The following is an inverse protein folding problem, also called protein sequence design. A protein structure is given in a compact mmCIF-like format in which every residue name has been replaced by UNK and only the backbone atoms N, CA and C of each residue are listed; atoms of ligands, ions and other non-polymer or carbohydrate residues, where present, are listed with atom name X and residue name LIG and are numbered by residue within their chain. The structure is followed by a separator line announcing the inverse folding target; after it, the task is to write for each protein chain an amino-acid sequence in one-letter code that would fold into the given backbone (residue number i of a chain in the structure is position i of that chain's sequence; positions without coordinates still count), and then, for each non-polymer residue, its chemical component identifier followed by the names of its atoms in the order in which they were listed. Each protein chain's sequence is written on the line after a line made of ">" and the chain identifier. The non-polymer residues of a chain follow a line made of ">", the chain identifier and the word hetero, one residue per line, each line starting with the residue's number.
data_IF_373755687652
#
_entry.id   IF_373755687652
#
_cell.length_a   1.000
_cell.length_b   1.000
_cell.length_c   1.000
_cell.angle_alpha   90.00
_cell.angle_beta   90.00
_cell.angle_gamma   90.00
#
_symmetry.space_group_name_H-M   'P 1'
#
loop_
_entity.id
_entity.type
_entity.pdbx_description
1 polymer ?
#
# COMPACT_ATOMS: atom_id res chain seq x y z
N UNK A 1 -54.16 9.83 42.06
CA UNK A 1 -52.90 9.91 42.28
C UNK A 1 -52.72 8.93 41.20
N UNK A 2 -52.00 8.79 39.49
CA UNK A 2 -52.19 7.82 39.27
C UNK A 2 -50.67 7.46 38.98
N UNK A 3 -50.34 6.39 39.65
CA UNK A 3 -48.88 5.69 39.94
C UNK A 3 -48.66 4.78 38.28
N UNK A 4 -47.83 5.05 37.25
CA UNK A 4 -47.30 4.82 35.90
C UNK A 4 -45.97 3.54 36.28
N UNK A 5 -46.33 2.47 36.29
CA UNK A 5 -45.35 1.52 36.68
C UNK A 5 -44.11 1.57 34.87
N UNK A 6 -43.34 2.19 35.26
CA UNK A 6 -42.16 1.69 34.13
C UNK A 6 -41.93 0.54 33.19
N UNK A 7 -42.47 0.36 31.99
CA UNK A 7 -41.93 -1.12 31.45
C UNK A 7 -40.31 -1.36 31.00
N UNK A 8 -40.36 -2.57 32.14
CA UNK A 8 -38.57 -2.82 31.31
C UNK A 8 -38.62 -3.22 30.30
N UNK A 9 -37.42 -2.24 29.83
CA UNK A 9 -37.02 -2.66 28.08
C UNK A 9 -36.39 -3.82 28.01
N UNK A 10 -37.67 -4.79 26.86
CA UNK A 10 -37.11 -5.70 26.78
C UNK A 10 -35.64 -5.86 26.27
N UNK A 11 -34.65 -6.62 26.87
CA UNK A 11 -32.92 -6.99 26.39
C UNK A 11 -33.21 -7.53 25.57
N UNK A 12 -32.36 -6.69 23.98
CA UNK A 12 -32.55 -7.52 22.64
C UNK A 12 -31.74 -9.07 22.90
N UNK A 13 -31.62 -10.06 23.24
CA UNK A 13 -31.51 -11.30 22.87
C UNK A 13 -30.11 -10.98 21.66
N UNK A 14 -29.07 -10.74 22.55
CA UNK A 14 -28.18 -10.77 21.15
C UNK A 14 -28.02 -12.10 21.07
N UNK A 15 -28.29 -12.75 19.42
CA UNK A 15 -28.27 -13.79 18.96
C UNK A 15 -26.42 -14.07 19.34
N UNK A 16 -26.62 -14.89 19.67
CA UNK A 16 -25.13 -15.75 20.00
C UNK A 16 -24.67 -16.51 18.91
N UNK A 17 -23.86 -16.36 17.69
CA UNK A 17 -23.34 -16.87 17.01
C UNK A 17 -22.47 -17.36 17.15
N UNK A 18 -22.86 -19.17 16.95
CA UNK A 18 -21.47 -20.13 17.20
C UNK A 18 -20.88 -19.69 16.28
N UNK A 19 -19.65 -18.72 16.50
CA UNK A 19 -18.27 -18.48 15.78
C UNK A 19 -17.66 -20.01 14.98
N UNK A 20 -17.70 -21.32 16.24
CA UNK A 20 -16.95 -22.12 15.84
C UNK A 20 -17.56 -23.07 14.47
N UNK A 21 -18.92 -22.81 14.02
CA UNK A 21 -18.86 -23.05 12.98
C UNK A 21 -19.22 -21.97 11.32
N UNK A 22 -18.68 -21.50 11.47
CA UNK A 22 -18.45 -20.70 9.56
C UNK A 22 -16.77 -20.94 10.01
N UNK A 23 -16.53 -21.39 9.38
CA UNK A 23 -15.07 -21.46 8.55
C UNK A 23 -15.03 -19.96 7.54
N UNK A 24 -13.97 -19.67 7.48
CA UNK A 24 -13.58 -18.13 6.73
C UNK A 24 -13.17 -18.93 5.64
N UNK A 25 -14.06 -18.66 4.85
CA UNK A 25 -14.17 -18.66 3.15
C UNK A 25 -14.93 -17.73 2.87
N UNK A 26 -14.59 -16.64 2.51
CA UNK A 26 -15.36 -15.63 1.72
C UNK A 26 -15.72 -16.37 0.21
N UNK A 27 -16.80 -15.73 -0.26
CA UNK A 27 -16.84 -15.57 -1.18
C UNK A 27 -16.79 -14.39 -2.15
N UNK A 28 -16.12 -14.35 -3.00
CA UNK A 28 -16.21 -12.96 -3.85
C UNK A 28 -16.40 -13.46 -5.52
N UNK A 29 -17.44 -12.34 -5.73
CA UNK A 29 -18.60 -12.55 -6.57
C UNK A 29 -18.15 -11.15 -7.56
N UNK A 30 -17.97 -11.77 -9.38
CA UNK A 30 -18.35 -10.20 -10.08
C UNK A 30 -19.52 -9.49 -9.99
N UNK A 31 -19.65 -8.55 -9.90
CA UNK A 31 -20.81 -8.08 -10.24
C UNK A 31 -21.26 -7.30 -11.80
N UNK A 32 -22.24 -7.69 -12.51
CA UNK A 32 -22.38 -7.23 -13.68
C UNK A 32 -22.18 -6.07 -13.64
N UNK A 33 -21.98 -5.12 -14.52
CA UNK A 33 -21.96 -3.68 -15.28
C UNK A 33 -23.39 -3.30 -14.87
N UNK A 34 -23.64 -2.22 -14.75
CA UNK A 34 -25.23 -1.57 -14.80
C UNK A 34 -26.63 -2.02 -13.73
N UNK A 35 -25.21 -2.90 -12.69
CA UNK A 35 -26.12 -3.40 -11.78
C UNK A 35 -26.48 -2.00 -10.57
N UNK A 36 -27.56 -2.30 -9.76
CA UNK A 36 -27.04 -1.34 -8.20
C UNK A 36 -25.96 -1.54 -7.55
N UNK A 37 -25.79 -2.89 -7.22
CA UNK A 37 -24.27 -3.09 -6.63
C UNK A 37 -23.02 -2.56 -7.76
N UNK A 38 -22.89 -2.77 -8.40
CA UNK A 38 -22.08 -2.14 -9.30
C UNK A 38 -21.57 -0.60 -9.50
N UNK A 39 -23.25 0.14 -8.97
CA UNK A 39 -23.79 1.66 -9.14
C UNK A 39 -22.78 1.78 -7.59
N UNK A 40 -22.93 0.90 -6.78
CA UNK A 40 -22.63 1.35 -5.27
C UNK A 40 -20.96 1.48 -5.20
N UNK A 41 -20.47 0.69 -5.11
CA UNK A 41 -19.26 0.33 -5.63
C UNK A 41 -18.27 1.33 -6.36
N UNK A 42 -18.74 1.73 -7.69
CA UNK A 42 -18.75 2.83 -8.63
C UNK A 42 -18.93 4.00 -7.91
N UNK A 43 -19.68 4.57 -6.92
CA UNK A 43 -20.12 5.39 -6.30
C UNK A 43 -18.92 5.91 -4.78
N UNK A 44 -18.47 4.94 -4.58
CA UNK A 44 -17.78 4.65 -3.52
C UNK A 44 -16.20 5.11 -4.28
N UNK A 45 -15.69 4.76 -5.52
CA UNK A 45 -14.54 4.59 -6.72
C UNK A 45 -14.52 5.99 -6.76
N UNK A 46 -15.68 6.69 -7.18
CA UNK A 46 -15.70 7.74 -7.50
C UNK A 46 -15.44 9.27 -6.09
N UNK A 47 -15.91 8.93 -5.23
CA UNK A 47 -15.73 9.62 -4.16
C UNK A 47 -14.39 9.27 -3.34
N UNK A 48 -14.31 8.81 -3.50
CA UNK A 48 -12.96 8.22 -3.53
C UNK A 48 -11.31 8.98 -4.01
N UNK A 49 -11.63 9.38 -5.24
CA UNK A 49 -10.71 10.32 -5.71
C UNK A 49 -9.54 11.51 -4.90
N UNK A 50 -8.60 11.51 -5.14
CA UNK A 50 -7.89 13.06 -4.87
C UNK A 50 -8.22 14.54 -5.21
N UNK A 51 -8.30 14.20 -6.48
CA UNK A 51 -8.89 15.02 -7.65
C UNK A 51 -9.64 15.11 -8.12
N UNK A 52 -10.61 15.45 -8.59
CA UNK A 52 -11.98 15.20 -9.84
C UNK A 52 -11.77 15.69 -11.26
N UNK A 53 -9.96 15.84 -11.28
CA UNK A 53 -9.59 15.80 -12.43
C UNK A 53 -9.07 14.07 -12.97
N UNK A 54 -9.21 13.44 -11.97
CA UNK A 54 -8.62 11.86 -12.31
C UNK A 54 -9.59 11.32 -12.78
N UNK A 55 -10.84 11.70 -12.79
CA UNK A 55 -11.92 11.29 -12.99
C UNK A 55 -12.01 11.02 -14.71
N UNK A 56 -11.19 12.00 -15.77
CA UNK A 56 -10.97 12.03 -16.91
C UNK A 56 -10.32 10.67 -17.55
N UNK A 57 -9.57 10.05 -16.86
CA UNK A 57 -8.19 9.26 -17.10
C UNK A 57 -8.96 8.21 -16.88
N UNK A 58 -9.75 7.90 -15.39
CA UNK A 58 -9.82 6.79 -15.07
C UNK A 58 -11.18 5.90 -15.52
N UNK A 59 -10.74 4.76 -15.37
CA UNK A 59 -12.30 3.39 -16.26
C UNK A 59 -12.28 2.48 -14.67
N UNK A 60 -13.08 1.77 -14.43
CA UNK A 60 -13.78 0.83 -13.54
C UNK A 60 -13.59 -0.45 -14.58
N UNK A 61 -12.72 -1.27 -14.98
CA UNK A 61 -13.14 -2.34 -15.73
C UNK A 61 -14.19 -3.35 -15.45
N UNK A 62 -13.97 -3.59 -13.92
CA UNK A 62 -14.57 -4.64 -13.06
C UNK A 62 -14.37 -5.05 -11.86
N UNK A 63 -15.77 -5.31 -11.21
CA UNK A 63 -15.90 -5.18 -9.80
C UNK A 63 -16.54 -6.42 -9.37
N UNK A 64 -15.78 -6.97 -8.30
CA UNK A 64 -16.30 -7.98 -7.69
C UNK A 64 -16.31 -7.68 -5.47
N UNK A 65 -17.81 -8.15 -5.52
CA UNK A 65 -18.46 -8.06 -4.11
C UNK A 65 -17.35 -9.11 -3.05
N UNK A 66 -16.65 -8.44 -1.85
CA UNK A 66 -16.36 -9.91 -0.83
C UNK A 66 -17.68 -10.03 0.19
N UNK A 67 -17.98 -11.30 0.65
CA UNK A 67 -18.76 -11.41 1.47
C UNK A 67 -17.98 -12.70 2.59
N UNK A 68 -18.00 -11.89 3.55
CA UNK A 68 -17.21 -13.24 5.27
C UNK A 68 -17.90 -12.76 5.94
N UNK A 69 -19.30 -13.79 6.60
CA UNK A 69 -19.92 -13.29 7.56
C UNK A 69 -19.26 -13.20 8.91
N UNK A 70 -18.24 -13.74 8.95
CA UNK A 70 -17.18 -13.85 10.05
C UNK A 70 -16.24 -12.27 10.13
N UNK A 71 -16.03 -11.99 9.36
CA UNK A 71 -15.55 -10.61 9.38
C UNK A 71 -16.31 -9.46 9.38
N UNK A 72 -17.66 -9.94 8.88
CA UNK A 72 -18.76 -8.79 8.79
C UNK A 72 -19.42 -9.33 10.58
N UNK A 73 -19.45 -9.98 11.42
CA UNK A 73 -19.90 -10.20 12.75
C UNK A 73 -18.82 -9.32 13.37
N UNK A 74 -17.36 -9.74 13.30
CA UNK A 74 -16.67 -8.47 13.80
C UNK A 74 -16.63 -7.22 13.68
N UNK A 75 -16.65 -6.83 12.89
CA UNK A 75 -17.17 -5.48 12.36
C UNK A 75 -18.24 -5.12 12.92
N UNK A 76 -19.18 -5.54 12.91
CA UNK A 76 -20.66 -5.07 13.63
C UNK A 76 -20.67 -5.33 14.90
N UNK A 77 -19.38 -6.12 15.58
CA UNK A 77 -19.57 -6.18 17.09
C UNK A 77 -18.75 -4.42 17.99
N UNK A 78 -17.14 -4.41 16.87
CA UNK A 78 -16.42 -3.64 16.78
C UNK A 78 -17.57 -1.80 16.73
N UNK A 79 -18.39 -1.74 15.85
CA UNK A 79 -19.20 -0.91 15.68
C UNK A 79 -20.32 -0.73 16.42
N UNK A 80 -20.75 -1.78 17.68
CA UNK A 80 -21.25 -1.59 18.64
C UNK A 80 -20.22 -1.02 19.63
N UNK A 81 -19.45 -2.18 20.03
CA UNK A 81 -18.23 -1.72 21.08
C UNK A 81 -17.96 0.47 20.57
N UNK A 82 -18.43 1.07 19.94
CA UNK A 82 -17.63 2.27 19.42
C UNK A 82 -18.59 3.14 20.16
N UNK A 83 -20.10 2.94 19.67
CA UNK A 83 -21.06 2.83 19.88
C UNK A 83 -21.51 3.64 21.67
N UNK A 84 -21.05 2.05 22.03
CA UNK A 84 -20.65 1.98 23.41
C UNK A 84 -20.33 3.07 24.29
N UNK A 85 -18.93 3.22 23.75
CA UNK A 85 -17.80 4.30 24.45
C UNK A 85 -18.21 5.24 24.27
N UNK A 86 -19.57 5.91 22.91
CA UNK A 86 -19.57 6.85 22.96
C UNK A 86 -18.42 7.81 21.67
N UNK A 87 -18.33 6.85 20.82
CA UNK A 87 -17.05 7.43 19.84
C UNK A 87 -18.27 7.31 18.22
N UNK A 88 -17.67 7.77 17.61
CA UNK A 88 -18.47 7.71 15.79
C UNK A 88 -18.27 6.56 15.13
N UNK A 89 -19.39 5.36 15.12
CA UNK A 89 -19.13 4.82 14.03
C UNK A 89 -19.53 4.86 12.52
N UNK A 90 -19.54 5.85 12.48
CA UNK A 90 -19.81 6.26 10.87
C UNK A 90 -18.83 5.72 9.67
N UNK A 91 -19.34 4.59 8.94
CA UNK A 91 -18.62 4.27 8.00
C UNK A 91 -17.87 4.88 7.40
N UNK A 92 -16.94 4.48 6.61
CA UNK A 92 -16.35 5.03 5.29
C UNK A 92 -15.61 3.85 4.86
N UNK A 93 -14.84 4.52 3.54
CA UNK A 93 -14.13 3.78 2.48
C UNK A 93 -12.54 4.37 2.32
N UNK A 94 -12.06 3.05 2.14
CA UNK A 94 -10.28 3.50 1.99
C UNK A 94 -10.25 1.97 1.39
N UNK A 95 -8.99 2.39 0.75
CA UNK A 95 -8.20 1.67 -0.18
C UNK A 95 -6.85 0.67 -0.18
N UNK A 96 -6.85 -0.64 -1.40
CA UNK A 96 -5.18 -1.04 -0.68
C UNK A 96 -4.84 -1.31 -2.33
N UNK A 97 -3.70 -0.79 -2.25
CA UNK A 97 -3.31 -1.55 -4.11
C UNK A 97 -3.43 -3.11 -3.63
N UNK A 98 -3.79 -4.32 -4.45
CA UNK A 98 -3.66 -5.26 -4.52
C UNK A 98 -2.06 -5.50 -5.60
N UNK A 99 -0.82 -6.45 -5.01
CA UNK A 99 -0.37 -7.08 -6.07
C UNK A 99 -0.86 -7.43 -7.53
N UNK A 100 -0.17 -8.05 -8.04
CA UNK A 100 -0.47 -8.92 -9.32
C UNK A 100 -0.48 -10.02 -8.73
N UNK A 101 -0.55 -10.59 -7.95
CA UNK A 101 -0.58 -12.19 -7.32
C UNK A 101 -2.33 -12.67 -6.75
N UNK A 102 -2.94 -13.48 -7.50
CA UNK A 102 -3.79 -13.53 -6.73
C UNK A 102 -4.11 -14.20 -5.19
N UNK A 103 -2.90 -14.65 -4.79
CA UNK A 103 -2.78 -15.19 -3.48
C UNK A 103 -3.29 -13.82 -2.09
N UNK A 104 -2.89 -12.66 -2.82
CA UNK A 104 -3.23 -11.63 -1.80
C UNK A 104 -4.67 -11.47 -1.55
N UNK A 105 -5.23 -11.43 -2.43
CA UNK A 105 -6.90 -11.20 -2.83
C UNK A 105 -7.66 -12.32 -1.89
N UNK A 106 -7.27 -13.53 -2.10
CA UNK A 106 -8.04 -14.92 -1.52
C UNK A 106 -7.61 -14.89 -0.12
N UNK A 107 -6.25 -14.57 0.58
CA UNK A 107 -6.17 -14.90 1.87
C UNK A 107 -6.32 -13.42 2.72
N UNK A 108 -6.58 -11.88 2.08
CA UNK A 108 -7.09 -11.28 2.50
C UNK A 108 -8.85 -10.90 2.63
N UNK A 109 -9.67 -11.38 1.80
CA UNK A 109 -10.82 -12.18 1.56
C UNK A 109 -11.11 -13.11 2.78
N UNK A 110 -10.84 -13.78 2.90
CA UNK A 110 -10.65 -15.23 3.89
C UNK A 110 -10.54 -14.64 5.89
N UNK A 111 -9.36 -14.08 5.71
CA UNK A 111 -8.66 -13.77 7.11
C UNK A 111 -9.04 -12.23 7.64
N UNK A 112 -8.76 -11.35 6.39
CA UNK A 112 -8.90 -9.69 6.88
C UNK A 112 -7.31 -9.14 6.15
N UNK A 113 -7.45 -7.88 6.29
CA UNK A 113 -6.09 -7.49 6.74
C UNK A 113 -5.17 -7.39 7.65
N UNK A 114 -4.14 -8.17 7.70
CA UNK A 114 -3.20 -8.13 8.66
C UNK A 114 -2.18 -7.26 8.81
N UNK A 115 -1.41 -7.25 10.17
CA UNK A 115 0.14 -6.81 10.44
C UNK A 115 1.12 -7.35 9.39
N UNK A 116 2.49 -6.80 9.21
CA UNK A 116 3.49 -7.37 8.67
C UNK A 116 2.87 -7.30 6.89
N UNK A 117 2.10 -6.78 6.96
CA UNK A 117 1.72 -6.73 5.02
C UNK A 117 2.29 -5.79 4.31
N UNK A 118 2.40 -4.52 4.87
CA UNK A 118 2.88 -3.09 4.91
C UNK A 118 4.67 -2.67 5.31
N UNK A 119 5.36 -2.85 4.00
CA UNK A 119 6.41 -2.82 3.59
C UNK A 119 7.20 -1.54 5.05
N UNK A 120 6.49 -0.48 5.22
CA UNK A 120 7.20 0.84 5.48
C UNK A 120 6.23 1.71 5.57
N UNK A 121 5.91 2.62 6.87
CA UNK A 121 4.99 3.55 6.70
C UNK A 121 5.50 4.83 8.08
N UNK A 122 4.71 6.27 7.72
CA UNK A 122 4.89 7.18 8.44
C UNK A 122 4.16 7.42 9.38
N UNK A 123 2.96 6.83 10.14
CA UNK A 123 2.65 7.29 10.73
C UNK A 123 2.33 5.47 12.17
N UNK A 124 3.13 4.68 12.45
CA UNK A 124 3.20 3.93 13.04
C UNK A 124 3.96 2.48 12.74
N UNK A 125 4.34 1.62 13.37
CA UNK A 125 5.03 0.27 13.12
C UNK A 125 3.97 -0.73 12.49
N UNK A 126 4.50 -1.31 11.19
CA UNK A 126 3.54 -1.95 10.13
C UNK A 126 3.37 -3.25 10.96
N UNK A 127 3.72 -3.09 12.31
CA UNK A 127 4.11 -5.16 13.28
C UNK A 127 2.67 -4.58 13.66
N UNK A 128 2.49 -3.21 14.18
CA UNK A 128 1.26 -3.52 15.29
C UNK A 128 0.01 -2.73 14.58
N UNK A 129 -0.04 -2.45 13.29
CA UNK A 129 -1.20 -2.11 12.69
C UNK A 129 -1.13 -2.03 11.06
N UNK A 130 -2.02 -1.80 10.63
CA UNK A 130 -2.39 -1.68 8.80
C UNK A 130 -2.32 -0.41 8.36
N UNK A 131 -1.72 -0.12 6.89
CA UNK A 131 -2.27 1.08 6.33
C UNK A 131 -3.06 0.84 5.38
N UNK A 132 -4.43 1.86 5.01
CA UNK A 132 -5.01 2.07 4.07
C UNK A 132 -4.91 3.23 3.49
N UNK A 133 -5.40 3.55 2.42
CA UNK A 133 -5.38 5.01 2.06
C UNK A 133 -7.22 5.55 1.54
N UNK A 134 -7.03 6.63 2.28
CA UNK A 134 -8.26 7.58 1.68
C UNK A 134 -8.66 7.96 0.34
N UNK A 135 -8.20 7.81 -0.38
CA UNK A 135 -8.12 8.09 -1.99
C UNK A 135 -7.80 6.88 -2.97
N UNK A 136 -8.34 6.34 -3.91
CA UNK A 136 -8.16 5.07 -4.52
C UNK A 136 -6.87 5.42 -5.42
N UNK A 137 -6.61 6.58 -6.42
CA UNK A 137 -5.70 7.19 -7.14
C UNK A 137 -3.94 7.63 -6.21
N UNK A 138 -4.09 7.07 -4.95
CA UNK A 138 -3.18 7.60 -4.38
C UNK A 138 -2.81 6.14 -3.25
N UNK A 139 -3.41 5.16 -3.80
CA UNK A 139 -3.19 3.59 -2.98
C UNK A 139 -1.65 3.58 -2.96
N UNK A 140 -1.03 3.86 -4.22
CA UNK A 140 0.88 3.67 -4.47
C UNK A 140 1.38 5.37 -5.26
N UNK A 141 2.63 5.32 -4.63
CA UNK A 141 3.26 6.42 -4.82
C UNK A 141 3.77 6.55 -6.20
N UNK A 142 3.50 4.92 -6.71
CA UNK A 142 3.80 5.20 -8.73
C UNK A 142 3.09 6.00 -9.62
N UNK A 143 3.59 5.96 -10.41
CA UNK A 143 2.86 6.76 -11.62
C UNK A 143 1.92 6.06 -12.27
N UNK A 144 0.80 6.71 -12.65
CA UNK A 144 -0.70 5.50 -13.69
C UNK A 144 -0.71 5.40 -14.82
N UNK A 145 0.27 4.93 -15.45
CA UNK A 145 0.41 5.04 -17.20
C UNK A 145 -0.52 4.34 -17.61
N UNK A 146 -0.69 4.57 -18.94
CA UNK A 146 -1.85 4.78 -19.85
C UNK A 146 -1.92 2.63 -20.27
N UNK A 147 -3.31 2.34 -20.43
CA UNK A 147 -3.91 1.64 -20.47
C UNK A 147 -3.31 0.29 -19.54
N UNK A 148 -2.87 0.87 -18.30
CA UNK A 148 -2.27 -0.23 -17.31
C UNK A 148 -3.34 -0.50 -15.69
N UNK A 149 -3.54 -1.52 -15.64
CA UNK A 149 -4.54 -2.33 -14.85
C UNK A 149 -3.54 -1.84 -13.32
N UNK A 150 -5.15 -1.62 -12.53
CA UNK A 150 -4.19 -1.65 -11.07
C UNK A 150 -5.50 -2.14 -10.58
N UNK A 151 -5.21 -2.67 -10.00
CA UNK A 151 -5.90 -4.17 -8.98
C UNK A 151 -6.40 -3.34 -7.71
N UNK A 152 -7.21 -2.70 -7.15
CA UNK A 152 -7.72 -2.26 -5.80
C UNK A 152 -8.75 -2.67 -4.88
N UNK A 153 -8.52 -3.43 -3.66
CA UNK A 153 -9.44 -3.94 -2.75
C UNK A 153 -9.73 -2.50 -2.49
N UNK A 154 -11.06 -2.73 -1.51
CA UNK A 154 -11.70 -1.43 -1.25
C UNK A 154 -11.97 -2.44 0.22
N UNK A 155 -12.21 -1.47 1.55
CA UNK A 155 -12.43 -1.63 2.22
C UNK A 155 -13.67 -0.42 3.31
N UNK A 156 -14.11 -1.12 3.96
CA UNK A 156 -15.28 -0.62 5.05
C UNK A 156 -14.87 -0.24 6.23
N UNK A 157 -14.36 0.64 6.93
CA UNK A 157 -13.59 1.20 7.62
C UNK A 157 -14.94 2.09 9.14
N UNK A 158 -14.21 1.55 9.77
CA UNK A 158 -14.56 2.59 11.00
C UNK A 158 -13.76 3.04 11.91
N UNK A 159 -13.53 4.18 11.65
CA UNK A 159 -12.20 5.19 12.22
C UNK A 159 -12.51 5.57 13.65
N UNK A 160 -13.63 5.36 14.25
CA UNK A 160 -13.80 5.83 16.07
C UNK A 160 -13.27 7.26 15.76
N UNK A 161 -12.35 7.43 17.11
CA UNK A 161 -11.57 8.17 16.75
C UNK A 161 -10.24 8.55 16.26
N UNK A 162 -9.65 9.28 15.45
CA UNK A 162 -8.60 9.40 14.59
C UNK A 162 -7.23 10.47 15.89
N UNK A 163 -6.16 9.88 15.67
CA UNK A 163 -5.11 10.60 16.30
C UNK A 163 -4.30 10.91 15.20
N UNK A 164 -4.15 12.48 15.06
CA UNK A 164 -3.30 13.11 13.84
C UNK A 164 -1.94 13.01 14.44
N UNK A 165 -0.91 12.87 13.91
CA UNK A 165 0.39 12.48 13.84
C UNK A 165 1.35 12.95 12.47
N UNK A 166 2.46 13.01 13.07
CA UNK A 166 3.61 13.77 12.04
C UNK A 166 3.62 12.92 11.26
N UNK A 167 4.13 13.24 10.16
CA UNK A 167 4.89 11.89 9.42
C UNK A 167 6.10 11.67 9.38
N UNK A 168 6.73 10.03 9.49
CA UNK A 168 8.23 9.83 10.43
C UNK A 168 7.71 9.31 11.46
N UNK A 169 6.30 9.20 11.97
CA UNK A 169 5.84 8.42 13.05
C UNK A 169 6.10 6.89 13.08
N UNK A 170 7.47 6.50 12.27
CA UNK A 170 7.05 5.28 12.16
C UNK A 170 7.31 3.90 13.22
N UNK A 171 8.21 4.37 14.38
CA UNK A 171 7.93 3.79 15.59
C UNK A 171 7.00 4.27 17.29
N UNK A 172 5.78 5.01 16.02
CA UNK A 172 4.95 5.66 17.22
C UNK A 172 3.66 4.11 17.61
N UNK A 173 3.91 4.05 18.47
CA UNK A 173 3.22 3.23 19.69
C UNK A 173 1.66 3.17 19.05
N UNK A 174 0.46 2.47 18.80
CA UNK A 174 -0.64 2.90 18.64
C UNK A 174 -1.52 3.89 20.09
N UNK A 175 -1.80 5.00 19.57
CA UNK A 175 -2.23 6.12 20.95
C UNK A 175 -3.55 4.94 21.28
N UNK A 176 -3.65 4.81 22.88
CA UNK A 176 -4.72 4.81 23.38
C UNK A 176 -5.95 5.24 23.05
N UNK A 177 -6.83 4.57 23.31
CA UNK A 177 -8.35 5.49 22.47
C UNK A 177 -8.97 5.81 21.57
N UNK A 178 -7.63 5.92 21.08
CA UNK A 178 -7.36 6.10 19.47
C UNK A 178 -7.60 4.71 18.43
N UNK A 179 -8.98 4.83 17.34
CA UNK A 179 -8.54 3.73 16.82
C UNK A 179 -8.01 4.22 15.32
N UNK A 180 -7.31 4.76 15.05
CA UNK A 180 -6.51 5.11 13.71
C UNK A 180 -5.48 6.38 14.12
N UNK A 181 -4.19 6.27 13.07
CA UNK A 181 -3.59 7.43 13.16
C UNK A 181 -3.30 8.15 11.60
N UNK A 182 -3.90 9.65 11.80
CA UNK A 182 -3.80 10.17 10.13
C UNK A 182 -2.51 11.07 10.26
N UNK A 183 -2.07 11.21 9.08
CA UNK A 183 -1.69 12.48 8.84
C UNK A 183 -1.48 13.38 9.31
N UNK A 184 -1.09 14.33 10.10
CA UNK A 184 -1.06 15.83 10.79
C UNK A 184 -0.96 16.71 9.75
N UNK A 185 -2.09 18.08 9.59
CA UNK A 185 -2.15 18.43 8.72
C UNK A 185 -0.73 19.47 8.12
N UNK A 186 -0.25 19.59 7.29
CA UNK A 186 0.92 20.75 6.99
C UNK A 186 0.19 22.06 6.37
N UNK A 187 0.90 22.89 6.67
CA UNK A 187 0.91 24.30 5.35
C UNK A 187 1.36 24.04 4.00
N UNK A 188 1.68 23.00 3.72
CA UNK A 188 2.20 23.34 1.95
C UNK A 188 0.90 22.61 1.46
N UNK A 189 0.80 23.29 0.51
CA UNK A 189 -0.30 23.79 -0.43
C UNK A 189 -0.30 22.70 -1.23
N UNK A 190 -1.36 21.85 -2.10
CA UNK A 190 -1.64 20.56 -2.53
C UNK A 190 -1.04 20.66 -4.06
N UNK A 191 -1.14 21.74 -4.43
CA UNK A 191 -0.46 22.13 -6.01
C UNK A 191 1.04 21.77 -5.85
N UNK A 192 2.11 21.91 -4.49
CA UNK A 192 3.24 21.96 -4.17
C UNK A 192 3.39 20.37 -3.80
N UNK A 193 2.80 19.66 -3.96
CA UNK A 193 3.26 18.38 -2.99
C UNK A 193 3.03 17.57 -4.00
N UNK A 194 4.29 16.62 -4.05
CA UNK A 194 4.75 15.63 -5.16
C UNK A 194 3.56 14.58 -5.17
N UNK A 195 3.97 13.66 -5.86
CA UNK A 195 2.57 12.57 -5.62
C UNK A 195 2.82 11.64 -4.41
N UNK A 196 4.21 11.21 -4.28
CA UNK A 196 4.96 10.61 -3.02
C UNK A 196 4.24 11.27 -1.56
N UNK A 197 4.54 12.82 -1.87
CA UNK A 197 3.63 13.27 -0.32
C UNK A 197 2.57 13.16 -0.37
N UNK A 198 1.49 13.35 -1.24
CA UNK A 198 0.07 13.24 -1.26
C UNK A 198 0.16 11.67 -0.90
N UNK A 199 0.70 10.54 -1.49
CA UNK A 199 -0.09 9.05 -1.09
C UNK A 199 0.67 9.66 0.57
N UNK A 200 1.78 9.73 0.93
CA UNK A 200 1.79 9.26 2.54
C UNK A 200 0.82 10.46 3.43
N UNK A 201 0.42 11.40 2.50
CA UNK A 201 -0.35 11.99 4.11
C UNK A 201 -1.78 11.58 3.48
N UNK A 202 -2.34 10.52 2.28
CA UNK A 202 -3.06 9.74 1.94
C UNK A 202 -3.76 8.58 2.91
N UNK A 203 -2.45 8.26 3.63
CA UNK A 203 -2.69 6.93 4.82
C UNK A 203 -3.64 6.84 6.05
N UNK A 204 -3.70 5.93 6.17
CA UNK A 204 -4.65 5.71 7.51
C UNK A 204 -4.23 4.81 8.21
N UNK A 205 -3.64 4.59 8.58
CA UNK A 205 -2.74 3.23 9.95
C UNK A 205 -3.87 3.31 10.97
N UNK A 206 -4.49 1.69 10.49
CA UNK A 206 -5.30 1.26 11.84
C UNK A 206 -4.95 0.17 12.39
N UNK A 207 -5.28 0.53 14.18
CA UNK A 207 -4.91 -0.43 14.81
C UNK A 207 -5.71 -0.97 15.84
N UNK A 208 -5.66 -1.88 16.69
CA UNK A 208 -6.85 -2.31 17.90
C UNK A 208 -5.87 -3.43 18.83
N UNK A 209 -6.24 -2.30 19.58
CA UNK A 209 -5.80 -3.33 20.82
C UNK A 209 -7.19 -4.48 21.64
N UNK A 210 -6.27 -5.73 22.15
CA UNK A 210 -7.42 -6.68 22.50
C UNK A 210 -7.25 -6.47 23.87
N UNK A 211 -8.13 -6.89 24.66
CA UNK A 211 -8.80 -6.88 26.33
C UNK A 211 -7.32 -7.04 26.92
N UNK A 212 -6.17 -7.74 26.72
CA UNK A 212 -5.02 -7.52 27.18
C UNK A 212 -3.99 -6.99 27.08
N UNK A 213 -4.47 -5.93 26.57
CA UNK A 213 -3.38 -4.83 26.02
C UNK A 213 -2.37 -5.72 24.71
N UNK A 214 -2.46 -6.85 24.81
CA UNK A 214 -2.03 -7.05 23.03
C UNK A 214 -2.61 -6.45 21.87
N UNK A 215 -1.83 -6.10 20.87
CA UNK A 215 -2.23 -5.04 19.78
C UNK A 215 -2.92 -6.77 18.85
N UNK A 216 -4.14 -6.05 17.75
CA UNK A 216 -4.50 -7.16 17.50
C UNK A 216 -4.22 -7.19 15.90
N UNK A 217 -3.57 -8.62 15.01
CA UNK A 217 -3.03 -8.86 13.98
C UNK A 217 -3.89 -8.21 13.01
N UNK A 218 -5.21 -8.77 13.16
CA UNK A 218 -6.23 -7.95 12.10
C UNK A 218 -7.48 -7.03 12.56
N UNK A 219 -6.75 -5.65 12.63
CA UNK A 219 -8.31 -4.91 13.21
C UNK A 219 -9.62 -4.99 12.79
N UNK A 220 -10.26 -5.27 13.90
CA UNK A 220 -12.21 -5.72 13.09
C UNK A 220 -12.68 -4.26 12.60
N UNK A 221 -12.24 -3.23 12.85
CA UNK A 221 -12.87 -2.19 12.45
C UNK A 221 -12.43 -1.70 10.89
N UNK A 222 -12.03 -3.11 10.07
CA UNK A 222 -11.79 -3.07 9.04
C UNK A 222 -12.13 -3.90 8.29
N UNK A 223 -12.98 -3.81 6.94
CA UNK A 223 -13.99 -5.11 6.91
C UNK A 223 -13.41 -5.29 5.27
N UNK A 224 -13.02 -5.69 4.33
CA UNK A 224 -13.18 -6.67 3.01
C UNK A 224 -14.22 -6.26 2.73
N UNK A 225 -14.37 -5.16 1.38
CA UNK A 225 -15.47 -5.10 0.89
C UNK A 225 -15.77 -5.15 -0.91
N UNK A 226 -14.78 -4.78 -1.48
CA UNK A 226 -14.70 -5.01 -2.80
C UNK A 226 -13.50 -5.14 -3.60
N UNK A 227 -13.54 -5.43 -4.82
CA UNK A 227 -12.37 -5.62 -5.17
C UNK A 227 -12.93 -4.85 -6.70
N UNK A 228 -11.86 -3.75 -7.25
CA UNK A 228 -12.45 -3.59 -8.32
C UNK A 228 -10.74 -3.58 -9.57
N UNK A 229 -11.18 -3.46 -10.50
CA UNK A 229 -10.00 -3.36 -11.22
C UNK A 229 -10.22 -1.73 -11.98
N UNK A 230 -8.98 -1.19 -11.94
CA UNK A 230 -8.86 0.16 -12.33
C UNK A 230 -7.91 0.28 -13.88
N UNK A 231 -8.39 0.90 -15.14
CA UNK A 231 -7.66 1.24 -16.15
C UNK A 231 -7.59 3.01 -16.59
N UNK A 232 -6.28 3.45 -16.53
CA UNK A 232 -6.16 4.65 -16.79
C UNK A 232 -6.10 4.96 -18.47
N UNK A 233 -6.97 5.75 -18.83
CA UNK A 233 -6.44 6.03 -20.08
C UNK A 233 -7.73 7.75 -20.63
N UNK A 234 -6.75 8.32 -21.52
CA UNK A 234 -7.47 8.95 -21.55
C UNK A 234 -8.37 8.85 -22.86
N UNK A 235 -10.11 9.27 -22.71
CA UNK A 235 -10.79 9.54 -23.84
C UNK A 235 -10.20 10.32 -24.85
N UNK A 236 -10.73 9.82 -26.66
CA UNK A 236 -10.54 11.29 -27.54
C UNK A 236 -11.51 12.81 -26.68
N UNK A 237 -12.43 12.44 -26.49
CA UNK A 237 -12.81 13.91 -25.27
C UNK A 237 -11.95 14.49 -24.82
N UNK A 238 -10.80 13.68 -23.94
CA UNK A 238 -10.41 14.41 -23.01
C UNK A 238 -8.64 14.54 -23.39
N UNK A 239 -8.54 14.38 -24.62
CA UNK A 239 -6.94 14.48 -25.25
C UNK A 239 -6.34 15.61 -25.00
N UNK A 240 -6.72 16.88 -24.73
CA UNK A 240 -6.40 17.83 -24.62
C UNK A 240 -6.43 18.64 -23.36
N UNK A 241 -6.91 17.55 -22.07
CA UNK A 241 -7.18 18.42 -20.44
C UNK A 241 -5.44 18.13 -20.64
N UNK A 242 -5.34 19.44 -19.66
CA UNK A 242 -3.49 19.54 -18.90
C UNK A 242 -4.05 18.94 -17.80
N UNK A 243 -3.46 17.92 -17.38
CA UNK A 243 -3.77 17.01 -16.24
C UNK A 243 -2.35 17.52 -15.23
N UNK A 244 -3.26 17.80 -13.97
CA UNK A 244 -1.80 18.29 -13.48
C UNK A 244 -0.60 16.91 -13.02
N UNK A 245 0.78 17.63 -12.80
CA UNK A 245 1.55 16.56 -13.08
C UNK A 245 1.99 15.57 -11.48
N UNK A 246 1.15 16.59 -10.92
CA UNK A 246 0.91 15.74 -8.93
C UNK A 246 0.15 14.83 -9.17
N UNK A 247 -1.12 14.20 -10.04
CA UNK A 247 -1.96 13.37 -10.08
C UNK A 247 -1.02 11.98 -10.37
N UNK A 248 -0.31 12.39 -11.76
CA UNK A 248 1.09 11.30 -12.05
C UNK A 248 0.67 10.24 -13.40
N UNK A 249 -0.24 10.75 -13.78
CA UNK A 249 -1.00 10.42 -15.06
C UNK A 249 0.12 10.28 -16.01
N UNK A 250 0.92 8.89 -16.64
CA UNK A 250 1.52 9.44 -18.00
C UNK A 250 0.94 8.73 -19.26
N UNK A 251 0.59 9.56 -20.52
CA UNK A 251 -0.25 9.23 -21.57
C UNK A 251 0.84 7.84 -22.53
N UNK A 252 1.66 7.32 -22.05
CA UNK A 252 2.06 6.65 -22.57
C UNK A 252 2.22 4.90 -21.81
N UNK A 253 2.11 3.59 -22.85
CA UNK A 253 2.27 2.45 -21.56
C UNK A 253 3.03 2.28 -21.46
N UNK A 254 3.03 1.89 -20.12
CA UNK A 254 4.56 1.50 -19.14
C UNK A 254 5.49 0.35 -20.06
N UNK A 255 6.62 0.92 -20.18
CA UNK A 255 7.62 -0.07 -21.22
C UNK A 255 8.75 -0.57 -20.61
N UNK A 256 9.76 -1.44 -20.42
CA UNK A 256 10.69 -2.24 -19.17
C UNK A 256 11.62 -2.09 -20.29
N UNK A 257 12.66 -1.33 -20.14
CA UNK A 257 13.52 -1.25 -21.52
C UNK A 257 15.04 -2.18 -20.51
N UNK A 258 15.48 -2.96 -21.28
CA UNK A 258 16.37 -4.22 -20.59
C UNK A 258 17.94 -3.27 -21.08
N UNK A 259 18.40 -3.14 -19.43
CA UNK A 259 20.00 -2.61 -19.57
C UNK A 259 20.83 -3.85 -19.16
N UNK A 260 20.40 -5.10 -18.65
CA UNK A 260 21.65 -6.19 -18.40
C UNK A 260 20.47 -7.30 -18.39
N UNK A 261 21.62 -8.17 -19.18
CA UNK A 261 20.80 -10.06 -18.82
C UNK A 261 22.09 -10.76 -17.92
N UNK A 262 22.14 -11.61 -17.45
CA UNK A 262 22.76 -12.50 -16.97
C UNK A 262 22.65 -12.97 -15.48
N UNK A 263 23.41 -13.59 -15.04
CA UNK A 263 23.54 -14.56 -14.04
C UNK A 263 23.10 -13.63 -12.55
N UNK A 264 22.00 -13.83 -12.08
CA UNK A 264 21.76 -13.66 -10.28
C UNK A 264 21.78 -14.59 -9.57
N UNK A 265 22.19 -14.47 -8.76
CA UNK A 265 22.38 -15.67 -7.16
C UNK A 265 21.92 -14.89 -6.37
N UNK A 266 20.64 -15.17 -5.75
CA UNK A 266 20.22 -14.92 -3.95
C UNK A 266 20.29 -16.03 -3.16
N UNK A 267 20.60 -15.71 -2.05
CA UNK A 267 21.45 -17.07 -1.32
C UNK A 267 21.52 -18.07 -1.50
N UNK A 268 21.41 -19.03 -1.89
CA UNK A 268 21.45 -20.48 -2.32
C UNK A 268 20.68 -20.48 -3.96
N UNK A 269 19.95 -19.90 -4.15
CA UNK A 269 19.38 -19.82 -5.34
C UNK A 269 20.18 -19.08 -6.69
N UNK A 270 20.14 -19.49 -7.65
CA UNK A 270 20.68 -19.39 -8.77
C UNK A 270 20.01 -19.24 -10.11
N UNK A 271 19.66 -17.95 -10.83
CA UNK A 271 18.67 -17.58 -12.06
C UNK A 271 19.57 -17.37 -12.94
N UNK A 272 19.63 -18.27 -13.67
CA UNK A 272 19.97 -18.21 -15.36
C UNK A 272 19.22 -17.26 -16.54
N UNK A 273 19.90 -16.13 -16.75
CA UNK A 273 19.23 -14.53 -17.65
C UNK A 273 17.69 -14.28 -17.06
N UNK A 274 18.65 -13.72 -15.57
CA UNK A 274 17.44 -12.79 -15.25
C UNK A 274 18.27 -11.33 -15.88
N UNK A 275 16.92 -10.52 -16.07
CA UNK A 275 16.59 -9.04 -16.36
C UNK A 275 16.70 -8.15 -15.76
N UNK A 276 17.82 -6.95 -15.66
CA UNK A 276 17.47 -6.09 -15.14
C UNK A 276 17.32 -5.10 -16.31
N UNK A 277 15.74 -4.56 -15.89
CA UNK A 277 15.38 -3.54 -16.74
C UNK A 277 14.99 -2.26 -16.10
N UNK A 278 15.01 -1.24 -16.59
CA UNK A 278 14.14 0.41 -16.38
C UNK A 278 13.59 1.27 -16.87
N UNK A 279 12.37 1.73 -16.55
CA UNK A 279 11.31 2.45 -17.65
C UNK A 279 11.75 3.82 -17.78
N UNK A 280 13.22 3.85 -17.90
CA UNK A 280 13.69 5.20 -18.55
C UNK A 280 14.48 4.55 -19.52
N UNK A 281 14.13 5.20 -21.09
CA UNK A 281 14.91 4.98 -22.56
C UNK A 281 16.34 5.63 -22.53
N UNK A 282 17.20 5.07 -23.01
CA UNK A 282 18.71 5.06 -23.13
C UNK A 282 19.63 5.33 -22.00
N UNK A 283 18.84 4.19 -21.16
CA UNK A 283 19.80 3.93 -19.49
C UNK A 283 20.87 2.82 -19.94
N UNK A 284 21.99 3.18 -19.37
CA UNK A 284 23.05 2.59 -19.25
C UNK A 284 23.09 1.35 -18.19
N UNK A 285 23.67 -0.13 -18.47
CA UNK A 285 23.83 -0.81 -17.95
C UNK A 285 24.63 -0.16 -15.93
N UNK A 286 23.97 -0.44 -15.42
CA UNK A 286 24.74 0.04 -14.05
C UNK A 286 26.51 -0.88 -13.92
N UNK A 287 27.69 0.46 -13.49
CA UNK A 287 28.71 -0.50 -13.61
C UNK A 287 28.98 -1.23 -12.44
N UNK A 288 29.51 -2.12 -13.13
CA UNK A 288 30.20 -3.41 -11.90
C UNK A 288 28.95 -4.57 -12.18
N UNK A 289 28.36 -4.72 -12.77
CA UNK A 289 27.60 -5.85 -12.86
C UNK A 289 27.92 -6.36 -14.26
N UNK A 290 28.88 -7.57 -14.12
CA UNK A 290 30.14 -7.95 -15.06
C UNK A 290 29.50 -9.37 -15.49
N UNK A 291 30.06 -10.31 -14.82
CA UNK A 291 29.57 -11.74 -14.81
C UNK A 291 28.52 -12.37 -14.12
N UNK A 292 28.40 -11.74 -12.61
CA UNK A 292 27.40 -12.53 -11.88
C UNK A 292 26.89 -11.50 -10.60
N UNK A 293 25.63 -11.14 -11.03
CA UNK A 293 25.40 -10.38 -9.15
C UNK A 293 24.86 -11.51 -8.13
N UNK A 294 25.70 -11.37 -6.89
CA UNK A 294 25.56 -12.12 -6.14
C UNK A 294 24.58 -11.57 -4.92
N UNK A 295 23.79 -11.94 -4.07
CA UNK A 295 23.03 -11.49 -2.90
C UNK A 295 23.26 -12.51 -1.99
N UNK A 296 24.19 -12.33 -0.73
CA UNK A 296 24.62 -12.91 0.16
C UNK A 296 23.81 -13.23 1.28
N UNK A 297 22.84 -12.17 1.65
CA UNK A 297 22.14 -11.88 2.57
C UNK A 297 20.95 -11.60 2.03
N UNK A 298 19.61 -11.70 3.27
CA UNK A 298 18.42 -10.70 3.26
C UNK A 298 18.71 -10.27 4.44
N UNK A 299 17.96 -9.00 4.80
CA UNK A 299 17.60 -8.12 6.01
C UNK A 299 16.30 -7.66 6.04
N UNK A 300 15.76 -7.41 7.55
CA UNK A 300 14.90 -7.19 7.60
C UNK A 300 14.74 -5.42 7.26
N UNK A 301 13.63 -4.93 6.47
CA UNK A 301 13.82 -3.76 6.08
C UNK A 301 14.27 -2.91 7.12
N UNK A 302 13.87 -2.83 8.58
CA UNK A 302 14.37 -1.87 9.54
C UNK A 302 15.70 -2.17 9.67
N UNK A 303 16.31 -2.72 9.85
CA UNK A 303 17.63 -3.24 9.55
C UNK A 303 18.75 -2.42 8.32
N UNK A 304 17.70 -2.97 7.26
CA UNK A 304 18.53 -2.00 6.04
C UNK A 304 18.39 -0.52 6.23
N UNK A 305 17.51 0.19 6.89
CA UNK A 305 17.49 1.45 7.23
C UNK A 305 18.95 1.74 7.94
N UNK A 306 19.54 1.52 8.48
CA UNK A 306 20.92 1.56 8.89
C UNK A 306 21.98 1.53 8.43
N UNK A 307 21.90 0.85 6.93
CA UNK A 307 22.90 1.09 6.01
C UNK A 307 22.79 2.34 5.24
N UNK A 308 24.13 2.86 5.11
CA UNK A 308 24.64 4.15 4.62
C UNK A 308 24.17 4.41 3.29
N UNK A 309 23.51 5.53 3.94
CA UNK A 309 22.69 5.76 1.96
C UNK A 309 21.05 5.71 1.87
N UNK A 310 20.58 4.26 2.50
CA UNK A 310 19.14 4.06 2.58
C UNK A 310 18.43 4.94 3.24
N UNK A 311 18.62 5.79 4.61
CA UNK A 311 17.62 6.71 4.99
C UNK A 311 17.29 7.72 3.88
N UNK A 312 18.60 8.24 3.30
CA UNK A 312 18.59 9.53 2.00
C UNK A 312 17.97 8.83 1.19
N UNK A 313 17.79 7.72 0.85
CA UNK A 313 17.08 7.48 -0.54
C UNK A 313 15.56 7.53 -0.24
N UNK A 314 15.17 6.73 0.60
CA UNK A 314 13.52 6.27 1.12
C UNK A 314 13.36 8.24 1.87
N UNK A 315 14.41 9.00 1.58
CA UNK A 315 13.80 10.41 2.10
C UNK A 315 12.67 11.08 1.16
N UNK A 316 11.67 11.56 1.70
CA UNK A 316 10.34 11.90 1.25
C UNK A 316 10.59 12.81 -0.66
N UNK A 317 11.50 13.80 -0.11
CA UNK A 317 12.23 14.18 -1.57
C UNK A 317 13.06 13.48 -2.69
N UNK A 318 13.54 12.76 -2.02
CA UNK A 318 14.36 11.57 -2.88
C UNK A 318 13.39 10.31 -3.59
N UNK A 319 12.92 9.93 -2.61
CA UNK A 319 12.15 8.62 -3.74
C UNK A 319 11.23 8.24 -4.71
N UNK A 320 10.29 9.97 -4.36
CA UNK A 320 9.40 10.30 -5.10
C UNK A 320 9.78 10.64 -6.50
N UNK A 321 10.89 11.13 -6.60
CA UNK A 321 11.58 11.84 -7.99
C UNK A 321 12.70 10.08 -8.59
N UNK A 322 12.80 9.11 -7.74
CA UNK A 322 13.45 8.05 -8.29
C UNK A 322 12.33 7.02 -9.35
N UNK A 323 10.79 7.40 -9.47
CA UNK A 323 10.48 6.67 -10.58
C UNK A 323 10.28 7.70 -11.57
N UNK A 324 10.72 8.91 -10.99
CA UNK A 324 10.30 10.01 -12.59
C UNK A 324 11.79 10.64 -12.88
N UNK A 325 12.86 10.33 -12.33
CA UNK A 325 13.71 10.65 -13.49
C UNK A 325 14.82 9.65 -12.99
N UNK A 326 15.80 9.54 -14.19
CA UNK A 326 17.30 8.36 -14.39
C UNK A 326 18.06 8.46 -13.25
N UNK A 327 18.08 9.44 -13.14
CA UNK A 327 18.88 9.27 -11.42
C UNK A 327 18.73 10.18 -10.76
N UNK A 328 18.77 10.12 -9.85
CA UNK A 328 18.47 10.98 -8.40
C UNK A 328 19.99 11.49 -7.73
N UNK A 329 20.15 12.76 -7.50
CA UNK A 329 21.32 13.25 -6.47
C UNK A 329 20.64 13.14 -5.02
N UNK A 330 21.40 12.20 -4.42
CA UNK A 330 21.51 11.98 -3.04
C UNK A 330 22.70 12.71 -2.28
N UNK A 331 22.35 13.42 -1.39
CA UNK A 331 23.46 14.36 -0.36
C UNK A 331 23.53 14.10 0.51
N UNK A 332 24.78 13.48 1.05
CA UNK A 332 24.72 13.08 3.07
C UNK A 332 25.54 14.34 3.43
N UNK A 333 24.60 15.54 4.37
CA UNK A 333 24.29 16.56 5.03
C UNK A 333 24.98 16.48 5.84
N UNK A 334 25.13 15.05 6.50
CA UNK A 334 25.66 15.08 8.28
C UNK A 334 26.79 14.88 8.52
N UNK A 335 28.11 14.67 7.25
CA UNK A 335 29.33 14.03 7.17
C UNK A 335 30.70 15.15 6.54
N UNK A 336 31.25 15.72 7.35
CA UNK A 336 32.14 16.36 7.17
C UNK A 336 33.19 16.33 6.44
N UNK A 337 33.35 14.96 6.83
CA UNK A 337 34.90 14.15 6.16
C UNK A 337 34.82 13.68 4.46
N UNK A 338 35.67 14.33 3.78
CA UNK A 338 35.46 14.25 2.35
C UNK A 338 35.47 13.28 1.66
N UNK A 339 35.14 12.32 1.41
CA UNK A 339 34.70 11.26 0.65
C UNK A 339 33.25 10.96 -0.06
N UNK A 340 32.35 11.34 0.55
CA UNK A 340 31.30 10.73 0.25
C UNK A 340 29.81 11.90 0.07
N UNK A 341 30.07 12.67 -0.39
CA UNK A 341 29.37 13.80 -0.73
C UNK A 341 27.83 13.78 -1.64
N UNK A 342 28.53 12.63 -2.19
CA UNK A 342 27.05 12.97 -3.06
C UNK A 342 26.88 11.22 -3.62
N UNK A 343 25.84 10.79 -3.83
CA UNK A 343 25.86 9.62 -5.00
C UNK A 343 24.40 9.95 -5.94
N UNK A 344 24.33 9.08 -7.05
CA UNK A 344 23.59 8.96 -7.85
C UNK A 344 22.49 7.66 -7.21
N UNK A 345 20.93 7.92 -7.90
CA UNK A 345 20.63 6.37 -7.54
C UNK A 345 19.64 6.61 -8.59
N UNK A 346 19.55 5.23 -9.37
CA UNK A 346 19.06 4.72 -10.49
C UNK A 346 17.68 3.61 -10.12
N UNK A 347 16.63 3.77 -10.61
CA UNK A 347 15.93 2.42 -9.58
C UNK A 347 15.72 1.34 -11.43
N UNK A 348 15.73 0.33 -10.88
CA UNK A 348 15.75 -0.53 -11.71
C UNK A 348 14.83 -2.28 -11.09
N UNK A 349 14.25 -2.79 -12.29
CA UNK A 349 13.15 -3.92 -12.19
C UNK A 349 13.89 -4.72 -12.67
N UNK A 350 14.48 -6.11 -11.61
CA UNK A 350 14.81 -7.53 -11.98
C UNK A 350 13.44 -8.15 -12.51
N UNK A 351 13.40 -9.32 -13.76
CA UNK A 351 12.41 -9.67 -14.05
C UNK A 351 13.67 -11.38 -14.21
N UNK A 352 12.83 -12.46 -14.01
CA UNK A 352 13.26 -13.71 -14.41
C UNK A 352 12.01 -14.76 -14.74
N UNK A 353 12.29 -15.06 -15.94
CA UNK A 353 11.11 -16.83 -16.34
C UNK A 353 11.27 -17.82 -15.88
N UNK A 354 12.44 -17.65 -14.50
CA UNK A 354 12.15 -18.99 -13.70
C UNK A 354 11.06 -18.80 -12.57
N UNK A 355 10.05 -20.11 -12.90
CA UNK A 355 9.20 -19.34 -11.55
C UNK A 355 9.59 -19.62 -10.26
N UNK A 356 10.86 -20.12 -9.70
CA UNK A 356 11.41 -20.02 -8.45
C UNK A 356 11.89 -18.43 -8.03
N UNK A 357 11.92 -17.74 -8.99
CA UNK A 357 12.03 -16.25 -8.84
C UNK A 357 11.20 -15.48 -8.12
N UNK A 358 9.99 -15.99 -8.80
CA UNK A 358 8.47 -15.27 -8.45
C UNK A 358 8.50 -15.73 -7.17
N UNK A 359 8.35 -16.77 -6.79
CA UNK A 359 8.13 -17.53 -5.01
C UNK A 359 9.57 -16.75 -3.90
N UNK A 360 10.29 -16.58 -4.56
CA UNK A 360 11.63 -16.32 -3.58
C UNK A 360 11.21 -14.47 -3.46
N UNK A 361 11.27 -13.62 -4.64
CA UNK A 361 10.60 -12.54 -4.83
C UNK A 361 9.37 -11.84 -3.61
N UNK A 362 7.92 -13.26 -3.87
CA UNK A 362 7.00 -13.35 -3.50
C UNK A 362 7.78 -13.00 -1.09
N UNK A 363 8.05 -14.44 -1.15
CA UNK A 363 8.46 -14.53 0.30
C UNK A 363 9.04 -13.20 0.81
N UNK A 364 10.36 -12.80 0.02
CA UNK A 364 11.08 -11.54 0.13
C UNK A 364 9.56 -10.28 0.83
N UNK A 365 8.75 -10.16 -0.02
CA UNK A 365 7.77 -9.35 0.41
C UNK A 365 7.13 -9.85 1.90
N UNK A 366 6.19 -11.26 1.71
CA UNK A 366 5.97 -11.54 3.22
C UNK A 366 6.85 -11.65 4.49
N UNK A 367 8.08 -12.00 4.14
CA UNK A 367 9.23 -11.85 5.21
C UNK A 367 9.47 -10.50 5.21
N UNK A 368 9.10 -8.99 4.58
CA UNK A 368 9.59 -8.08 4.34
C UNK A 368 11.10 -7.63 4.64
N UNK A 369 11.80 -8.00 3.73
CA UNK A 369 13.27 -7.94 3.35
C UNK A 369 13.95 -7.83 1.96
N UNK A 370 15.08 -7.27 2.26
CA UNK A 370 15.67 -6.41 1.36
C UNK A 370 17.21 -7.56 1.17
N UNK A 371 17.47 -7.60 -0.15
CA UNK A 371 18.79 -7.70 -0.59
C UNK A 371 19.74 -6.63 -1.02
N UNK A 372 20.70 -6.17 -0.57
CA UNK A 372 21.86 -5.06 -0.78
C UNK A 372 23.56 -5.21 -1.05
N UNK A 373 23.17 -5.25 -2.18
CA UNK A 373 24.51 -5.75 -2.71
C UNK A 373 25.53 -4.08 -3.46
N UNK A 374 26.50 -4.04 -2.58
CA UNK A 374 27.73 -2.67 -2.94
C UNK A 374 28.31 -3.16 -4.18
N UNK A 375 28.19 -2.51 -5.66
CA UNK A 375 29.36 -3.08 -6.44
C UNK A 375 30.06 -1.70 -6.56
N UNK A 376 31.24 -2.10 -6.73
CA UNK A 376 32.00 -1.45 -6.75
C UNK A 376 32.27 0.27 -6.39
N UNK A 377 32.60 0.29 -5.22
CA UNK A 377 32.92 2.05 -4.70
C UNK A 377 31.93 2.53 -4.61
N UNK A 378 31.02 2.97 -5.17
CA UNK A 378 30.31 3.69 -5.29
C UNK A 378 28.61 3.28 -5.54
N UNK A 379 28.42 2.04 -6.37
CA UNK A 379 26.49 1.90 -6.28
C UNK A 379 26.19 0.95 -5.52
N UNK A 380 25.15 1.43 -5.05
CA UNK A 380 24.17 0.43 -4.02
C UNK A 380 23.03 0.14 -4.88
N UNK A 381 23.31 -1.28 -5.10
CA UNK A 381 21.84 -2.31 -5.83
C UNK A 381 21.19 -2.22 -4.90
N UNK A 382 19.76 -2.40 -4.83
CA UNK A 382 18.49 -2.69 -3.48
C UNK A 382 17.61 -3.62 -4.60
N UNK A 383 17.59 -4.55 -4.06
CA UNK A 383 16.69 -6.00 -4.82
C UNK A 383 15.60 -5.98 -3.67
N UNK A 384 14.48 -5.66 -4.02
CA UNK A 384 13.23 -5.85 -2.71
C UNK A 384 12.03 -6.11 -3.29
N UNK A 385 11.23 -6.74 -3.47
CA UNK A 385 9.76 -6.81 -3.53
C UNK A 385 8.57 -5.86 -3.34
N UNK A 386 9.12 -4.84 -2.40
CA UNK A 386 8.13 -3.74 -2.36
C UNK A 386 8.63 -2.51 -3.56
N UNK A 387 9.70 -2.96 -3.96
CA UNK A 387 10.06 -1.98 -5.06
C UNK A 387 9.14 -2.36 -6.62
N UNK A 388 8.63 -3.30 -6.80
CA UNK A 388 8.02 -3.36 -7.60
C UNK A 388 6.69 -3.65 -7.59
N UNK A 389 5.51 -3.23 -6.69
CA UNK A 389 4.31 -2.61 -6.36
C UNK A 389 3.97 -1.56 -6.03
#
# INVERSE_FOLDING_TARGET
>A
MNFVIPKKKRAVEKAVIDLSTIEPKATVEEVPKGSEKFSTVKNVILNGVSDRQVLHFFHIEKVQLIKNPFLEFKYDQFKINLRGNGQSDAESYEFLSLGFDGDDLTYIADNGYAVGTSFYGDLGSPTRGIYLYRYVDLVTPSLLYKDETMRVMVFRTLRGKSCAVGLGSTELEPTLECCSHVAAADNTPLSRKSRQQLHRQAAVYHYEYNKDMSVADVPSGVLPYAVVDLRFSLSEKNQFFNILPSLGYVNEALYFTPVYEGNLTILSASFQRAVLSTVFEDSNKPHGLDDSLIFTKLLQWTDAIDIRGITQLIAHDSWGLIAKQREVCVKNMTDRAEKWKVRYVSHFVWTCGDPRFATLVNSMRIEQCVSVSDVYFDILVLLSAAVMS
#
